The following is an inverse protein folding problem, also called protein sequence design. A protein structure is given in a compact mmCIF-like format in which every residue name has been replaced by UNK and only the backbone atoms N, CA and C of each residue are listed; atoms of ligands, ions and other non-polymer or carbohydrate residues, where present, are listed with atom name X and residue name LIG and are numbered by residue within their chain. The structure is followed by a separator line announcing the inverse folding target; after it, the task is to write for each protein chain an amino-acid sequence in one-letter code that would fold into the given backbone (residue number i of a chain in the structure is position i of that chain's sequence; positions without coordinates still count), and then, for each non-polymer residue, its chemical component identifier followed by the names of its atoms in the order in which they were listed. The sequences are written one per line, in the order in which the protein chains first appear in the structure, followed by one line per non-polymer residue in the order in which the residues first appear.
data_IF_051296963627
#
_entry.id   IF_051296963627
#
_cell.length_a   1.000
_cell.length_b   1.000
_cell.length_c   1.000
_cell.angle_alpha   90.00
_cell.angle_beta   90.00
_cell.angle_gamma   90.00
#
_symmetry.space_group_name_H-M   'P 1'
#
loop_
_entity.id
_entity.type
_entity.pdbx_description
1 polymer ?
#
# COMPACT_ATOMS: atom_id res chain seq x y z
N UNK A 1 -0.56 -0.44 -7.89
CA UNK A 1 -1.26 -0.14 -8.85
C UNK A 1 -0.94 0.92 -10.08
N UNK A 2 -0.85 1.51 -11.10
CA UNK A 2 -0.54 2.70 -11.64
C UNK A 2 -1.62 3.69 -11.51
N UNK A 3 -1.61 4.36 -10.83
CA UNK A 3 -2.56 5.33 -10.77
C UNK A 3 -2.06 6.71 -12.25
N UNK A 4 -2.52 7.49 -13.14
CA UNK A 4 -1.75 8.04 -14.14
C UNK A 4 -2.34 9.38 -14.00
N UNK A 5 -3.27 9.57 -12.90
CA UNK A 5 -3.45 11.07 -12.13
C UNK A 5 -2.59 11.20 -11.12
N UNK A 6 -2.06 10.34 -10.79
CA UNK A 6 -1.12 10.46 -9.05
C UNK A 6 -0.04 11.00 -9.75
N UNK A 7 0.18 12.22 -8.49
CA UNK A 7 1.38 12.97 -8.52
C UNK A 7 1.01 14.45 -7.44
N UNK A 8 1.74 15.47 -7.97
CA UNK A 8 1.84 16.70 -6.89
C UNK A 8 1.26 17.92 -7.99
N UNK A 9 -0.37 18.64 -7.00
CA UNK A 9 -1.11 19.30 -7.63
C UNK A 9 -0.12 21.20 -7.27
N UNK A 10 -1.10 21.91 -8.25
CA UNK A 10 -0.33 23.01 -8.19
C UNK A 10 0.10 23.28 -6.78
N UNK A 11 -0.54 23.33 -5.88
CA UNK A 11 -0.51 23.96 -4.66
C UNK A 11 0.61 23.18 -3.48
N UNK A 12 0.89 22.29 -4.29
CA UNK A 12 2.06 21.21 -3.73
C UNK A 12 1.80 19.66 -2.88
N UNK A 13 0.36 19.71 -2.87
CA UNK A 13 -0.79 18.83 -2.24
C UNK A 13 -0.45 17.50 -3.14
N UNK A 14 -0.48 16.40 -2.80
CA UNK A 14 -0.82 15.06 -2.96
C UNK A 14 -2.08 14.75 -4.15
N UNK A 15 -2.06 14.64 -5.60
CA UNK A 15 -3.14 14.23 -6.13
C UNK A 15 -3.44 12.94 -6.65
N UNK A 16 -4.51 12.85 -6.87
CA UNK A 16 -5.05 11.43 -7.14
C UNK A 16 -6.02 11.35 -8.04
N UNK A 17 -6.22 9.89 -9.01
CA UNK A 17 -7.29 9.50 -9.33
C UNK A 17 -8.65 8.82 -8.59
N UNK A 18 -8.24 9.08 -7.57
CA UNK A 18 -9.03 8.29 -6.79
C UNK A 18 -11.06 9.16 -6.73
N UNK A 19 -11.63 8.65 -6.84
CA UNK A 19 -13.30 9.47 -7.02
C UNK A 19 -14.47 8.68 -6.83
N UNK A 20 -15.43 9.03 -6.39
CA UNK A 20 -16.81 8.48 -6.30
C UNK A 20 -17.07 8.31 -7.57
N UNK A 21 -16.92 8.94 -8.42
CA UNK A 21 -17.75 9.33 -9.55
C UNK A 21 -16.85 8.19 -10.28
N UNK A 22 -16.02 7.50 -10.39
CA UNK A 22 -15.02 6.73 -11.26
C UNK A 22 -15.19 5.50 -10.89
N UNK A 23 -15.61 4.95 -9.70
CA UNK A 23 -16.65 3.90 -8.97
C UNK A 23 -17.28 3.64 -10.53
N UNK A 24 -16.66 1.85 -10.68
CA UNK A 24 -17.76 1.38 -12.18
C UNK A 24 -19.03 0.67 -11.28
N UNK A 25 -20.12 0.93 -12.17
CA UNK A 25 -21.25 0.78 -11.93
C UNK A 25 -21.77 -0.96 -11.13
N UNK A 26 -20.75 -1.97 -12.04
CA UNK A 26 -20.78 -3.50 -11.74
C UNK A 26 -20.36 -4.00 -10.45
N UNK A 27 -19.33 -2.74 -9.64
CA UNK A 27 -18.63 -2.80 -8.02
C UNK A 27 -20.04 -2.52 -7.25
N UNK A 28 -20.38 -1.75 -7.76
CA UNK A 28 -21.61 -0.85 -6.61
C UNK A 28 -22.51 -2.01 -6.22
N UNK A 29 -22.63 -3.49 -6.24
CA UNK A 29 -23.89 -4.28 -5.03
C UNK A 29 -22.40 -5.05 -4.18
N UNK A 30 -21.04 -5.06 -4.82
CA UNK A 30 -20.38 -5.11 -3.91
C UNK A 30 -19.97 -4.69 -2.76
N UNK A 31 -20.33 -3.16 -2.52
CA UNK A 31 -19.78 -2.32 -1.65
C UNK A 31 -21.07 -2.02 -1.08
N UNK A 32 -22.52 -2.15 -1.30
CA UNK A 32 -23.77 -2.71 -0.38
C UNK A 32 -23.60 -3.61 0.03
N UNK A 33 -22.83 -4.83 -0.14
CA UNK A 33 -22.45 -6.23 0.09
C UNK A 33 -21.80 -5.88 1.37
N UNK A 34 -20.59 -5.27 1.11
CA UNK A 34 -19.59 -5.29 2.42
C UNK A 34 -20.09 -4.21 3.41
N UNK A 35 -20.80 -3.20 2.98
CA UNK A 35 -21.36 -2.27 4.02
C UNK A 35 -22.93 -2.78 4.70
N UNK A 36 -23.36 -3.50 4.58
CA UNK A 36 -24.23 -4.27 4.81
C UNK A 36 -23.97 -5.42 6.50
N UNK A 37 -22.63 -5.89 5.98
CA UNK A 37 -21.97 -6.90 6.09
C UNK A 37 -21.08 -6.93 7.77
N UNK A 38 -20.54 -5.35 7.44
CA UNK A 38 -19.53 -4.30 8.49
C UNK A 38 -20.16 -3.74 9.25
N UNK A 39 -21.84 -3.73 8.58
CA UNK A 39 -22.78 -2.54 9.84
C UNK A 39 -22.41 -0.73 10.03
N UNK A 40 -23.40 -0.04 9.94
CA UNK A 40 -23.14 1.17 10.23
C UNK A 40 -22.39 2.03 11.07
N UNK A 41 -21.97 1.23 11.89
CA UNK A 41 -20.85 1.73 13.10
C UNK A 41 -19.31 1.66 12.76
N UNK A 42 -18.79 0.82 11.43
CA UNK A 42 -17.66 0.66 10.61
C UNK A 42 -17.70 1.81 9.94
N UNK A 43 -16.26 2.50 9.60
CA UNK A 43 -16.20 3.73 8.76
C UNK A 43 -15.61 3.07 7.65
N UNK A 44 -16.30 2.77 6.36
CA UNK A 44 -16.27 1.90 5.19
C UNK A 44 -15.39 2.25 4.20
N UNK A 45 -14.28 2.04 3.37
CA UNK A 45 -13.41 3.02 2.74
C UNK A 45 -12.85 2.34 1.52
N UNK A 46 -13.04 2.33 0.29
CA UNK A 46 -12.58 2.06 -0.91
C UNK A 46 -11.16 2.68 -1.56
N UNK A 47 -10.40 2.18 -1.88
CA UNK A 47 -9.11 2.26 -2.27
C UNK A 47 -9.02 1.22 -3.75
N UNK A 48 -7.60 1.54 -4.35
CA UNK A 48 -7.38 0.86 -5.35
C UNK A 48 -7.94 1.23 -6.65
N UNK A 49 -7.82 0.02 -7.16
CA UNK A 49 -8.73 -0.28 -8.59
C UNK A 49 -9.70 0.79 -9.19
N UNK A 50 -10.55 -0.08 -8.37
CA UNK A 50 -11.88 0.09 -8.46
C UNK A 50 -12.58 2.08 -8.37
N UNK A 51 -11.31 2.48 -7.12
CA UNK A 51 -11.84 3.53 -6.74
C UNK A 51 -11.24 4.46 -7.35
N UNK A 52 -10.20 4.15 -8.48
CA UNK A 52 -9.85 4.89 -9.24
C UNK A 52 -10.50 4.47 -11.35
N UNK A 53 -11.37 3.68 -10.76
CA UNK A 53 -12.21 3.50 -12.14
C UNK A 53 -11.51 2.76 -12.89
N UNK A 54 -10.45 2.15 -13.10
CA UNK A 54 -9.21 0.94 -13.59
C UNK A 54 -9.66 -0.13 -13.09
N UNK A 55 -10.25 -0.95 -12.67
CA UNK A 55 -10.75 -2.08 -11.68
C UNK A 55 -11.36 -2.87 -13.46
N UNK A 56 -10.83 -4.40 -13.08
CA UNK A 56 -11.87 -5.34 -14.12
C UNK A 56 -12.44 -6.45 -13.85
N UNK A 57 -13.77 -6.13 -14.32
CA UNK A 57 -14.53 -7.67 -14.05
C UNK A 57 -13.67 -8.94 -13.85
N UNK A 58 -13.95 -9.25 -13.07
CA UNK A 58 -13.18 -11.05 -12.74
C UNK A 58 -11.13 -11.04 -12.58
N UNK A 59 -10.81 -9.40 -13.15
CA UNK A 59 -9.77 -9.35 -12.88
C UNK A 59 -8.90 -8.40 -11.41
N UNK A 60 -9.66 -7.65 -11.56
CA UNK A 60 -8.82 -6.92 -10.07
C UNK A 60 -9.79 -7.35 -8.98
N UNK A 61 -9.06 -7.00 -7.68
CA UNK A 61 -9.59 -6.65 -6.47
C UNK A 61 -10.58 -5.33 -6.11
N UNK A 62 -11.13 -6.21 -5.17
CA UNK A 62 -11.86 -4.96 -3.91
C UNK A 62 -11.18 -4.56 -3.01
N UNK A 63 -10.03 -3.41 -3.07
CA UNK A 63 -9.82 -2.99 -1.94
C UNK A 63 -10.11 -2.09 -0.93
N UNK A 64 -10.40 -2.65 0.32
CA UNK A 64 -11.51 -1.69 1.20
C UNK A 64 -10.37 -1.61 2.45
N UNK A 65 -10.53 -0.60 3.32
CA UNK A 65 -9.97 -0.28 4.87
C UNK A 65 -11.68 -0.20 5.43
N UNK A 66 -11.99 -0.81 6.76
CA UNK A 66 -12.93 -0.90 7.71
C UNK A 66 -12.28 -0.37 8.62
N UNK A 67 -12.46 0.91 8.76
CA UNK A 67 -12.11 1.60 10.48
C UNK A 67 -13.53 1.15 11.58
N UNK A 68 -12.69 0.85 12.63
CA UNK A 68 -13.68 -0.03 13.50
C UNK A 68 -14.24 -1.36 13.79
N UNK A 69 -13.29 -2.21 12.68
CA UNK A 69 -13.80 -3.56 12.47
C UNK A 69 -12.61 -4.34 12.81
N UNK A 70 -13.16 -5.45 13.90
CA UNK A 70 -11.97 -6.35 14.41
C UNK A 70 -11.86 -6.84 13.41
N UNK A 71 -9.57 -7.26 13.20
CA UNK A 71 -9.10 -8.33 11.96
C UNK A 71 -9.58 -8.92 11.81
N UNK A 72 -10.37 -10.15 12.85
CA UNK A 72 -10.91 -11.47 12.16
C UNK A 72 -12.17 -11.35 11.64
N UNK A 73 -12.70 -10.33 12.44
CA UNK A 73 -14.43 -10.34 11.52
C UNK A 73 -14.19 -9.67 9.97
N UNK A 74 -13.50 -8.30 10.02
CA UNK A 74 -12.75 -8.58 8.54
C UNK A 74 -12.23 -9.26 7.53
N UNK A 75 -11.27 -10.47 7.95
CA UNK A 75 -11.21 -11.80 7.49
C UNK A 75 -12.11 -12.32 7.12
N UNK A 76 -13.01 -12.33 7.90
CA UNK A 76 -14.14 -13.62 7.94
C UNK A 76 -15.37 -13.13 6.71
N UNK A 77 -15.45 -11.51 6.36
CA UNK A 77 -16.19 -10.85 5.99
C UNK A 77 -15.82 -11.12 4.36
N UNK A 78 -14.73 -10.73 4.08
CA UNK A 78 -13.54 -10.71 3.05
C UNK A 78 -13.87 -12.29 2.49
N UNK A 79 -13.64 -12.89 3.63
CA UNK A 79 -13.49 -14.27 3.06
C UNK A 79 -14.59 -14.93 2.19
N UNK A 80 -15.67 -14.57 3.27
CA UNK A 80 -17.63 -14.76 2.60
C UNK A 80 -17.59 -13.77 1.21
N UNK A 81 -17.63 -12.75 1.40
CA UNK A 81 -18.25 -12.43 -0.06
C UNK A 81 -17.40 -12.26 -1.35
N UNK A 82 -16.03 -12.75 -1.12
CA UNK A 82 -14.95 -13.10 -1.70
C UNK A 82 -15.49 -14.27 -2.82
N UNK A 83 -15.76 -15.61 -2.21
CA UNK A 83 -16.81 -16.16 -2.82
C UNK A 83 -17.70 -15.71 -3.27
N UNK A 84 -18.95 -15.07 -2.98
CA UNK A 84 -19.80 -14.83 -3.12
C UNK A 84 -19.63 -13.95 -4.53
N UNK A 85 -19.00 -13.03 -4.58
CA UNK A 85 -18.54 -12.03 -5.54
C UNK A 85 -17.77 -12.53 -6.94
N UNK A 86 -16.66 -14.03 -6.53
CA UNK A 86 -15.83 -14.63 -7.58
C UNK A 86 -16.20 -14.35 -8.90
N UNK A 87 -17.38 -14.32 -9.67
CA UNK A 87 -17.26 -14.18 -10.37
C UNK A 87 -16.70 -12.34 -11.49
N UNK A 88 -16.80 -11.26 -10.37
CA UNK A 88 -17.17 -9.96 -10.90
C UNK A 88 -15.37 -9.71 -10.02
N UNK A 89 -15.03 -10.34 -9.30
CA UNK A 89 -13.65 -10.12 -8.75
C UNK A 89 -13.00 -10.85 -8.22
N UNK A 90 -11.08 -10.54 -8.56
CA UNK A 90 -10.38 -11.81 -8.25
C UNK A 90 -10.45 -12.04 -6.32
N UNK A 91 -10.48 -10.87 -6.23
CA UNK A 91 -10.95 -10.97 -4.28
C UNK A 91 -11.09 -9.73 -3.66
N UNK A 92 -12.43 -9.81 -2.71
CA UNK A 92 -12.61 -8.57 -2.06
C UNK A 92 -11.66 -8.66 -0.70
N UNK A 93 -10.76 -7.65 -0.49
CA UNK A 93 -9.84 -7.64 0.21
C UNK A 93 -10.48 -6.60 1.42
N UNK A 94 -10.57 -6.75 2.60
CA UNK A 94 -10.98 -5.96 3.62
C UNK A 94 -9.78 -5.95 4.59
N UNK A 95 -8.92 -4.69 4.92
CA UNK A 95 -7.87 -3.75 5.72
C UNK A 95 -9.24 -3.49 7.04
N UNK A 96 -8.38 -4.11 8.12
CA UNK A 96 -8.93 -3.42 9.34
C UNK A 96 -8.00 -2.60 9.74
N UNK A 97 -8.54 -1.45 10.27
CA UNK A 97 -7.80 0.21 11.22
C UNK A 97 -8.89 0.10 12.20
N UNK A 98 -7.67 0.94 13.34
CA UNK A 98 -8.99 1.85 13.98
C UNK A 98 -8.56 2.77 14.14
N UNK A 99 -9.99 3.76 15.10
CA UNK A 99 -9.91 5.07 15.13
C UNK A 99 -8.86 5.74 15.34
N UNK A 100 -7.86 4.69 16.39
CA UNK A 100 -6.79 5.51 16.64
C UNK A 100 -5.53 5.82 15.95
N UNK A 101 -5.90 4.74 14.98
CA UNK A 101 -4.97 4.84 13.66
C UNK A 101 -4.81 6.13 13.05
N UNK A 102 -5.80 7.11 13.34
CA UNK A 102 -5.75 8.31 12.62
C UNK A 102 -5.84 9.48 13.52
N UNK A 103 -5.76 9.74 14.57
CA UNK A 103 -5.71 10.39 15.35
C UNK A 103 -4.23 10.39 16.24
N UNK A 104 -3.84 11.76 16.24
CA UNK A 104 -2.05 12.03 16.95
C UNK A 104 -1.51 12.55 15.71
N UNK A 105 -0.10 13.43 16.32
CA UNK A 105 0.80 13.66 15.25
C UNK A 105 1.99 12.25 14.99
N UNK A 106 1.94 11.35 15.23
CA UNK A 106 2.95 10.20 15.25
C UNK A 106 3.03 10.08 13.45
N UNK A 107 4.28 9.84 13.44
CA UNK A 107 4.06 9.28 11.74
C UNK A 107 3.16 8.21 11.00
N UNK A 108 2.92 7.21 11.54
CA UNK A 108 2.22 6.60 11.66
C UNK A 108 0.50 7.08 11.03
N UNK A 109 0.34 7.41 12.17
CA UNK A 109 -1.25 8.59 12.06
C UNK A 109 -1.39 9.08 10.90
N UNK A 110 -0.15 9.90 10.86
CA UNK A 110 0.19 11.20 9.74
C UNK A 110 -0.25 10.20 8.48
N UNK A 111 0.43 9.13 8.25
CA UNK A 111 0.45 8.53 6.83
C UNK A 111 -0.87 7.78 6.44
N UNK A 112 -1.51 7.45 7.74
CA UNK A 112 -3.09 6.87 7.47
C UNK A 112 -3.88 7.69 7.52
N UNK A 113 -3.50 9.47 7.87
CA UNK A 113 -4.75 10.28 7.20
C UNK A 113 -4.26 10.88 5.76
N UNK A 114 -3.10 10.71 5.78
CA UNK A 114 -2.59 10.77 3.56
C UNK A 114 -3.62 9.66 2.88
N UNK A 115 -3.43 8.77 3.27
CA UNK A 115 -4.26 7.57 3.13
C UNK A 115 -5.62 7.52 2.46
N UNK A 116 -6.02 8.12 3.89
CA UNK A 116 -7.62 8.17 3.88
C UNK A 116 -8.37 9.93 2.90
N UNK A 117 -7.14 10.49 2.61
CA UNK A 117 -7.34 11.82 2.28
C UNK A 117 -7.43 11.06 1.14
N UNK A 118 -6.51 11.15 0.11
CA UNK A 118 -5.89 11.08 -0.61
C UNK A 118 -6.13 9.63 -1.49
N UNK A 119 -6.43 8.31 -1.05
CA UNK A 119 -6.19 7.37 -1.88
C UNK A 119 -7.37 6.41 -1.49
N UNK A 120 -8.19 7.09 -0.93
CA UNK A 120 -9.61 6.37 -0.22
C UNK A 120 -10.89 7.26 -0.88
N UNK A 121 -12.29 6.84 -1.29
CA UNK A 121 -13.31 6.96 -0.99
C UNK A 121 -13.96 6.53 0.00
N UNK A 122 -14.88 7.28 0.63
CA UNK A 122 -15.88 7.09 1.82
C UNK A 122 -16.76 5.58 0.96
N UNK A 123 -17.59 5.14 1.53
CA UNK A 123 -18.19 4.32 0.94
C UNK A 123 -19.76 4.83 2.17
N UNK A 124 -19.37 4.22 3.70
CA UNK A 124 -20.28 4.50 4.41
C UNK A 124 -19.67 4.87 5.72
N UNK A 125 -20.77 4.03 6.92
CA UNK A 125 -19.87 4.54 8.14
C UNK A 125 -20.08 5.68 9.21
N UNK A 126 -19.90 5.71 10.20
CA UNK A 126 -20.17 7.51 10.61
C UNK A 126 -19.28 8.75 9.97
N UNK A 127 -19.39 9.75 10.00
CA UNK A 127 -18.01 10.55 9.18
C UNK A 127 -17.17 10.80 9.99
N UNK A 128 -16.23 10.85 9.21
CA UNK A 128 -15.04 10.81 9.42
C UNK A 128 -14.17 12.54 9.57
N UNK A 129 -13.25 12.41 10.24
CA UNK A 129 -12.32 13.72 10.55
C UNK A 129 -12.97 14.80 8.84
N UNK A 130 -12.65 15.59 9.12
CA UNK A 130 -12.50 16.58 7.75
C UNK A 130 -11.16 16.82 7.70
N UNK A 131 -10.66 15.84 6.82
CA UNK A 131 -8.92 15.83 6.58
C UNK A 131 -8.60 16.95 5.45
N UNK A 132 -7.34 17.65 5.60
CA UNK A 132 -6.83 18.91 4.46
C UNK A 132 -5.95 17.92 3.36
N UNK A 133 -6.16 18.74 2.60
CA UNK A 133 -5.24 18.36 1.47
C UNK A 133 -3.70 18.46 1.77
N UNK A 134 -2.94 17.18 1.94
CA UNK A 134 -1.17 17.13 2.80
C UNK A 134 -0.96 16.85 1.13
N UNK A 135 0.71 17.57 1.48
CA UNK A 135 1.82 17.81 0.87
C UNK A 135 2.28 16.92 0.26
N UNK A 136 3.02 16.99 -0.50
CA UNK A 136 3.63 15.70 -1.17
C UNK A 136 5.06 15.95 -0.73
N UNK A 137 5.09 15.48 0.20
CA UNK A 137 6.51 15.83 0.80
C UNK A 137 7.50 14.82 1.66
N UNK A 138 8.54 14.73 2.35
CA UNK A 138 9.11 13.80 3.18
C UNK A 138 7.96 13.56 4.27
N UNK A 139 7.19 14.04 5.09
CA UNK A 139 6.57 14.14 5.91
C UNK A 139 5.34 12.73 5.54
N UNK A 140 4.81 13.28 4.69
CA UNK A 140 3.78 11.99 3.94
C UNK A 140 4.58 10.87 3.31
N UNK A 141 6.02 10.62 2.85
CA UNK A 141 6.67 9.79 2.40
C UNK A 141 6.80 8.87 3.45
N UNK A 142 7.13 9.34 4.65
CA UNK A 142 7.89 9.48 6.12
C UNK A 142 6.72 8.79 6.65
N UNK A 143 5.72 8.75 6.82
CA UNK A 143 4.42 8.34 7.41
C UNK A 143 3.90 7.36 6.86
N UNK A 144 3.69 6.72 5.43
CA UNK A 144 3.57 5.63 4.25
C UNK A 144 4.73 4.85 5.06
N UNK A 145 6.35 4.80 5.12
CA UNK A 145 6.96 3.65 4.67
C UNK A 145 8.64 3.81 5.44
N UNK A 146 8.34 5.28 6.69
CA UNK A 146 9.28 5.48 7.47
C UNK A 146 9.53 3.55 8.62
N UNK A 147 8.43 2.74 8.72
CA UNK A 147 8.66 1.73 9.26
C UNK A 147 10.14 0.93 8.38
N UNK A 148 9.75 1.13 7.51
CA UNK A 148 11.10 -0.22 6.29
C UNK A 148 12.09 -0.13 7.11
N UNK A 149 12.80 -0.44 7.83
CA UNK A 149 13.86 -0.64 8.86
C UNK A 149 13.19 -1.60 9.94
N UNK A 150 12.34 -1.30 10.69
CA UNK A 150 11.60 -2.30 11.27
C UNK A 150 11.18 -3.40 10.59
N UNK A 151 10.59 -3.60 9.17
CA UNK A 151 10.06 -4.54 8.84
C UNK A 151 11.42 -5.39 8.10
N UNK A 152 12.46 -4.59 7.93
CA UNK A 152 13.94 -5.21 7.43
C UNK A 152 14.63 -6.53 8.53
N UNK A 153 14.43 -5.47 9.47
CA UNK A 153 14.72 -6.48 10.75
C UNK A 153 14.08 -7.51 11.33
N UNK A 154 12.68 -7.28 11.08
CA UNK A 154 11.92 -8.90 11.12
C UNK A 154 11.54 -9.64 10.35
N UNK A 155 12.38 -9.38 9.09
CA UNK A 155 11.86 -10.34 7.97
C UNK A 155 13.25 -10.91 7.88
N UNK A 156 14.40 -10.56 8.20
CA UNK A 156 15.63 -11.63 8.64
C UNK A 156 15.10 -12.40 10.19
N UNK A 157 14.89 -11.84 11.15
CA UNK A 157 14.48 -12.86 12.24
C UNK A 157 13.80 -13.88 11.94
N UNK A 158 12.53 -13.41 10.62
CA UNK A 158 11.90 -14.27 10.84
C UNK A 158 12.29 -15.55 9.38
N UNK A 159 12.91 -15.28 8.47
CA UNK A 159 14.04 -15.41 7.51
C UNK A 159 14.83 -16.89 8.96
N UNK A 160 15.55 -16.35 9.71
CA UNK A 160 16.45 -17.05 10.68
C UNK A 160 15.34 -18.30 11.47
N UNK A 161 14.21 -17.57 11.79
CA UNK A 161 13.53 -18.68 12.50
C UNK A 161 12.12 -19.51 11.43
N UNK A 162 12.78 -19.44 9.93
CA UNK A 162 12.56 -20.75 9.47
C UNK A 162 10.83 -20.17 8.49
N UNK A 163 10.72 -19.18 8.16
CA UNK A 163 9.24 -18.63 7.90
C UNK A 163 9.57 -19.62 6.37
N UNK A 164 8.64 -19.57 5.59
CA UNK A 164 8.46 -19.70 4.68
C UNK A 164 8.95 -18.71 3.17
N UNK A 165 10.12 -19.10 2.54
CA UNK A 165 11.09 -18.33 1.53
C UNK A 165 10.27 -17.36 0.75
N UNK A 166 9.19 -17.88 0.06
CA UNK A 166 8.31 -17.37 -0.75
C UNK A 166 7.53 -15.96 -0.52
N UNK A 167 6.50 -16.10 0.81
CA UNK A 167 5.93 -15.49 0.85
C UNK A 167 6.88 -14.99 1.75
N UNK A 168 7.81 -15.02 2.46
CA UNK A 168 8.28 -13.83 2.92
C UNK A 168 9.25 -12.76 2.25
N UNK A 169 9.74 -13.39 1.08
CA UNK A 169 10.17 -12.93 -0.33
C UNK A 169 9.30 -11.84 -1.30
N UNK A 170 7.71 -12.49 -0.90
CA UNK A 170 6.84 -11.34 -1.73
C UNK A 170 6.56 -10.13 -1.44
N UNK A 171 7.00 -10.99 0.73
CA UNK A 171 6.14 -9.73 1.51
C UNK A 171 7.24 -8.54 1.85
N UNK A 172 8.57 -9.15 1.74
CA UNK A 172 10.00 -7.90 1.44
C UNK A 172 10.06 -7.34 0.53
N UNK A 173 9.74 -7.65 -1.09
CA UNK A 173 9.44 -6.84 -2.36
C UNK A 173 8.52 -5.77 -1.97
N UNK A 174 6.84 -5.75 -1.77
CA UNK A 174 6.34 -5.16 -2.37
C UNK A 174 6.53 -3.86 -1.14
N UNK A 175 6.76 -4.23 0.19
CA UNK A 175 7.16 -3.59 1.10
C UNK A 175 8.43 -2.66 0.92
N UNK A 176 9.49 -2.97 0.58
CA UNK A 176 10.62 -2.45 0.38
C UNK A 176 9.98 -1.53 -1.26
N UNK A 177 9.38 -2.22 -1.99
CA UNK A 177 9.07 -1.09 -3.62
C UNK A 177 8.17 -0.08 -3.51
N UNK A 178 7.51 0.03 -2.21
CA UNK A 178 6.73 1.26 -1.88
C UNK A 178 7.37 2.28 -1.01
N UNK A 179 7.90 1.49 -0.06
CA UNK A 179 9.69 2.78 0.14
C UNK A 179 10.17 3.23 -0.67
N UNK A 180 10.78 2.15 -1.86
CA UNK A 180 11.48 3.23 -2.81
C UNK A 180 10.72 4.21 -3.56
N UNK A 181 8.93 3.85 -4.34
CA UNK A 181 8.45 4.59 -4.86
C UNK A 181 8.10 6.20 -3.71
N UNK A 182 8.09 6.01 -2.14
CA UNK A 182 7.98 7.29 -1.54
C UNK A 182 9.39 7.98 -1.89
N UNK A 183 10.55 7.11 -1.85
CA UNK A 183 11.67 7.81 -1.74
C UNK A 183 12.25 8.56 -3.16
N UNK A 184 11.61 7.86 -4.61
CA UNK A 184 11.62 8.98 -5.64
C UNK A 184 10.86 9.79 -5.70
N UNK A 185 9.58 9.71 -4.72
CA UNK A 185 8.70 11.04 -4.57
C UNK A 185 9.13 12.19 -4.07
N UNK A 186 10.18 12.02 -2.79
CA UNK A 186 11.23 12.85 -2.43
C UNK A 186 12.41 13.26 -3.01
N UNK A 187 12.85 12.48 -3.82
CA UNK A 187 14.34 12.52 -4.66
C UNK A 187 13.70 13.55 -5.64
N UNK A 188 12.81 13.17 -6.48
CA UNK A 188 12.13 13.75 -7.44
C UNK A 188 11.39 15.38 -7.29
N UNK A 189 10.84 15.25 -6.39
CA UNK A 189 10.00 16.46 -5.63
C UNK A 189 8.63 15.75 -6.71
N UNK A 190 8.93 15.17 -6.45
CA UNK A 190 7.25 14.06 -7.44
C UNK A 190 6.13 13.41 -6.60
N UNK A 191 5.18 12.92 -6.91
CA UNK A 191 4.43 12.01 -6.35
C UNK A 191 3.69 10.90 -6.96
N UNK A 192 4.91 9.53 -6.32
CA UNK A 192 3.87 8.07 -6.88
C UNK A 192 4.35 7.17 -5.64
N UNK A 193 3.45 6.26 -6.19
CA UNK A 193 3.12 5.06 -5.68
C UNK A 193 3.59 3.63 -6.56
N UNK A 194 3.50 3.70 -7.48
CA UNK A 194 3.73 3.21 -8.55
C UNK A 194 4.95 2.37 -8.61
N UNK A 195 5.00 0.92 -8.03
CA UNK A 195 6.41 0.43 -7.79
C UNK A 195 7.13 0.36 -8.93
N UNK A 196 6.84 -0.03 -10.33
CA UNK A 196 7.33 -0.31 -11.73
C UNK A 196 8.04 1.02 -11.90
N UNK A 197 7.32 1.99 -11.91
CA UNK A 197 7.74 3.74 -12.48
C UNK A 197 8.83 3.71 -11.85
N UNK A 198 8.98 3.68 -10.19
CA UNK A 198 10.20 3.78 -8.91
C UNK A 198 11.32 2.84 -9.21
N UNK A 199 10.87 1.73 -9.43
CA UNK A 199 12.17 0.68 -9.97
C UNK A 199 12.84 1.42 -11.34
N UNK A 200 12.33 1.93 -12.23
CA UNK A 200 12.65 2.53 -13.40
C UNK A 200 13.94 3.51 -13.09
N UNK A 201 12.78 4.43 -12.62
CA UNK A 201 13.53 6.40 -11.97
C UNK A 201 14.63 5.51 -11.23
N UNK A 202 14.38 4.81 -10.54
CA UNK A 202 15.39 4.47 -9.42
C UNK A 202 16.69 4.28 -9.93
N UNK A 203 16.41 2.84 -10.89
CA UNK A 203 17.47 2.47 -11.71
C UNK A 203 18.58 3.27 -13.04
N UNK A 204 18.05 4.86 -12.96
CA UNK A 204 19.11 5.00 -13.38
C UNK A 204 19.40 6.34 -12.59
N UNK A 205 19.19 6.38 -11.32
CA UNK A 205 19.53 7.16 -10.21
C UNK A 205 20.77 6.24 -9.81
N UNK A 206 20.62 5.08 -9.67
CA UNK A 206 21.59 3.73 -9.29
C UNK A 206 21.65 2.52 -9.70
N UNK A 207 22.36 3.24 -11.30
CA UNK A 207 22.58 1.85 -12.10
C UNK A 207 22.91 0.41 -11.61
N UNK A 208 23.78 0.30 -10.10
CA UNK A 208 24.00 -0.96 -9.44
C UNK A 208 23.27 -1.72 -9.03
N UNK A 209 21.97 -1.02 -8.87
CA UNK A 209 20.34 -1.50 -8.28
C UNK A 209 19.49 -2.45 -9.53
N UNK A 210 19.71 -1.77 -10.75
CA UNK A 210 18.96 -2.07 -11.32
C UNK A 210 18.20 -3.43 -11.41
N UNK A 211 19.13 -4.44 -11.83
CA UNK A 211 19.22 -5.84 -11.57
C UNK A 211 18.48 -6.25 -10.70
N UNK A 212 18.68 -5.89 -9.24
CA UNK A 212 18.12 -6.02 -7.81
C UNK A 212 16.31 -5.20 -7.45
N UNK A 213 16.41 -4.32 -8.52
CA UNK A 213 15.42 -3.45 -8.43
C UNK A 213 14.27 -4.11 -9.36
N UNK A 214 14.50 -5.25 -10.61
CA UNK A 214 13.61 -5.96 -11.39
C UNK A 214 13.61 -7.43 -10.83
N UNK A 215 13.89 -8.07 -9.73
CA UNK A 215 14.04 -9.16 -9.09
C UNK A 215 12.96 -8.98 -7.90
N UNK A 216 13.47 -7.51 -7.08
CA UNK A 216 12.11 -7.14 -6.22
C UNK A 216 10.45 -7.38 -7.15
N UNK A 217 11.05 -6.48 -7.99
CA UNK A 217 9.72 -6.25 -9.05
C UNK A 217 9.38 -7.39 -9.48
N UNK A 218 9.62 -8.89 -9.65
CA UNK A 218 9.04 -9.78 -10.22
C UNK A 218 8.80 -10.51 -8.83
N UNK A 219 9.39 -10.52 -7.74
CA UNK A 219 8.95 -11.03 -6.21
C UNK A 219 7.61 -9.92 -5.89
N UNK A 220 7.05 -8.87 -6.53
CA UNK A 220 6.02 -8.75 -5.69
C UNK A 220 4.69 -8.86 -6.68
N UNK A 221 5.06 -9.94 -7.59
CA UNK A 221 3.46 -10.10 -8.26
C UNK A 221 2.86 -11.02 -7.68
N UNK A 222 2.15 -11.75 -8.41
CA UNK A 222 1.58 -12.76 -7.32
C UNK A 222 2.11 -14.24 -8.44
N UNK A 223 2.65 -15.30 -7.38
CA UNK A 223 3.23 -16.15 -8.07
C UNK A 223 4.41 -16.25 -8.67
N UNK A 224 5.52 -15.46 -8.55
CA UNK A 224 6.63 -15.07 -8.76
C UNK A 224 7.55 -16.61 -9.91
N UNK A 225 7.64 -16.03 -10.66
CA UNK A 225 8.86 -17.71 -11.70
C UNK A 225 10.09 -16.83 -11.44
N UNK A 226 11.29 -17.72 -11.32
CA UNK A 226 10.85 -18.49 -10.07
C UNK A 226 10.94 -18.02 -8.54
N UNK A 227 10.09 -18.95 -7.78
CA UNK A 227 9.59 -18.77 -6.37
C UNK A 227 11.30 -18.23 -5.80
N UNK A 228 11.00 -17.14 -4.90
CA UNK A 228 12.29 -16.77 -3.94
C UNK A 228 12.84 -17.83 -2.89
N UNK A 229 14.14 -18.48 -3.31
CA UNK A 229 14.57 -19.40 -2.31
C UNK A 229 15.31 -18.59 -0.83
N UNK A 230 15.47 -19.29 -0.16
CA UNK A 230 15.90 -18.55 1.58
C UNK A 230 17.29 -18.38 1.31
N UNK A 231 17.97 -18.76 0.41
CA UNK A 231 19.26 -18.28 0.03
C UNK A 231 19.54 -16.66 -0.27
N UNK A 232 18.44 -16.79 -1.83
CA UNK A 232 17.80 -15.53 -2.39
C UNK A 232 17.34 -14.46 -1.69
N UNK A 233 16.65 -14.50 -0.94
CA UNK A 233 15.70 -14.09 0.36
C UNK A 233 16.74 -12.97 1.09
N UNK A 234 17.90 -14.01 1.41
CA UNK A 234 18.98 -13.74 2.39
C UNK A 234 19.68 -12.20 1.65
N UNK A 235 20.25 -12.59 0.41
CA UNK A 235 21.17 -11.80 -0.34
C UNK A 235 20.27 -10.29 -0.56
N UNK A 236 18.97 -10.81 -0.86
CA UNK A 236 18.11 -9.34 -1.32
C UNK A 236 17.45 -8.84 0.14
N UNK A 237 17.73 -9.30 1.20
CA UNK A 237 17.81 -8.60 2.67
C UNK A 237 18.91 -8.17 3.15
N UNK A 238 20.28 -8.37 2.64
CA UNK A 238 21.31 -7.78 3.02
C UNK A 238 21.95 -6.77 1.69
N UNK A 239 21.09 -7.17 0.78
CA UNK A 239 21.91 -6.16 -0.22
C UNK A 239 21.12 -5.14 -1.01
N UNK A 240 20.11 -5.66 -1.59
CA UNK A 240 18.89 -4.69 -1.90
C UNK A 240 18.06 -3.46 -0.98
N UNK A 241 17.60 -3.92 -0.27
CA UNK A 241 16.75 -4.07 0.53
C UNK A 241 17.81 -3.23 1.57
N UNK A 242 18.42 -3.07 1.97
CA UNK A 242 19.71 -2.89 3.33
C UNK A 242 19.90 -1.49 2.49
N UNK A 243 20.51 -1.00 1.06
CA UNK A 243 20.63 -0.01 0.41
C UNK A 243 19.25 0.94 0.50
N UNK A 244 17.95 0.09 -0.16
CA UNK A 244 17.03 1.33 -0.26
C UNK A 244 16.39 1.69 1.69
N UNK A 245 16.91 1.28 2.72
CA UNK A 245 16.53 1.57 4.23
C UNK A 245 17.73 2.73 4.20
N UNK A 246 18.87 2.19 3.76
CA UNK A 246 19.89 2.87 3.97
C UNK A 246 19.63 4.48 3.41
N UNK A 247 18.79 4.66 2.44
CA UNK A 247 18.86 5.61 1.49
C UNK A 247 17.45 6.29 1.76
N UNK A 248 16.58 5.40 2.24
CA UNK A 248 15.55 6.00 2.72
C UNK A 248 15.30 6.47 4.17
N UNK A 249 16.42 6.23 5.00
CA UNK A 249 16.95 6.99 5.94
C UNK A 249 17.74 8.46 5.86
N UNK A 250 18.60 8.29 4.79
CA UNK A 250 18.99 9.87 4.15
C UNK A 250 17.87 11.06 3.89
N UNK A 251 17.14 10.43 3.28
CA UNK A 251 16.46 10.86 2.08
C UNK A 251 15.31 11.73 2.91
N UNK A 252 14.74 10.99 3.60
CA UNK A 252 12.89 10.62 4.17
C UNK A 252 12.86 11.12 5.79
N UNK A 253 13.56 10.19 6.10
CA UNK A 253 14.15 9.67 7.67
C UNK A 253 13.09 8.66 7.80
N UNK A 254 13.30 7.78 9.13
CA UNK A 254 12.61 6.89 9.30
C UNK A 254 11.82 7.35 10.47
N UNK A 255 10.50 6.35 11.26
CA UNK A 255 9.45 6.55 12.28
C UNK A 255 10.15 6.84 13.27
N UNK A 256 10.20 8.09 13.86
CA UNK A 256 10.56 8.46 15.09
C UNK A 256 9.96 7.10 16.09
N UNK A 257 11.53 7.02 16.98
CA UNK A 257 10.64 6.00 18.17
C UNK A 257 9.87 6.43 18.98
N UNK A 258 8.35 5.94 19.32
CA UNK A 258 7.27 6.73 20.52
C UNK A 258 7.79 5.91 21.59
#
# INVERSE_FOLDING_TARGET
MRDPDEGVGPDGAIVTGVSRGKVPAAFEPVLAAVSDAVGEAVSLHLYGSVATGRARVGASDVDLLAVGLPAPVAGAVSRTLSARFAGLARGIEIGAGRPEDVVGEGDEQYGNRVFLRHYCVRVSGPPGPDLPAFPADARAARGFNGDIAMHAQRWRAALASGADPAALGHRAARKTLLALASLVSVHDGTWTTDRASACRRWSEVDPGMAEDLAVLLRWSEFSPTPAPTRERVRRVLEGPVARIVAAFTATVGLWRAS
#
